data_IF_473507901432
#
_entry.id   IF_473507901432
#
_cell.length_a   1.000
_cell.length_b   1.000
_cell.length_c   1.000
_cell.angle_alpha   90.00
_cell.angle_beta   90.00
_cell.angle_gamma   90.00
#
_symmetry.space_group_name_H-M   'P 1'
#
loop_
_entity.id
_entity.type
_entity.pdbx_description
1 polymer ?
#
# COMPACT_ATOMS: atom_id res chain seq x y z
N UNK A 1 -5.54 2.84 -11.29
CA UNK A 1 -5.80 1.24 -10.94
C UNK A 1 -6.33 0.87 -9.81
N UNK A 2 -7.68 0.32 -9.99
CA UNK A 2 -8.60 0.13 -8.92
C UNK A 2 -8.76 -1.49 -9.14
N UNK A 3 -8.73 -1.76 -7.60
CA UNK A 3 -9.18 -3.09 -7.38
C UNK A 3 -9.98 -3.00 -6.12
N UNK A 4 -10.42 -4.26 -6.28
CA UNK A 4 -11.40 -4.75 -5.01
C UNK A 4 -11.16 -5.79 -3.98
N UNK A 5 -11.16 -5.51 -2.66
CA UNK A 5 -11.44 -6.93 -2.04
C UNK A 5 -12.56 -6.73 -0.93
N UNK A 6 -13.33 -8.05 -0.45
CA UNK A 6 -14.26 -8.36 -0.19
C UNK A 6 -13.65 -8.79 1.45
N UNK A 7 -14.05 -7.78 2.64
CA UNK A 7 -13.48 -7.87 3.81
C UNK A 7 -15.05 -7.86 4.46
N UNK A 8 -15.21 -9.13 5.16
CA UNK A 8 -16.40 -9.50 6.40
C UNK A 8 -17.80 -9.15 5.15
N UNK A 9 -17.39 -9.68 4.25
CA UNK A 9 -18.71 -9.56 3.51
C UNK A 9 -18.90 -8.63 2.73
N UNK A 10 -18.38 -7.42 2.87
CA UNK A 10 -18.57 -6.30 1.96
C UNK A 10 -17.10 -5.81 1.07
N UNK A 11 -17.64 -5.20 -0.30
CA UNK A 11 -16.49 -5.34 -1.24
C UNK A 11 -16.23 -3.75 -0.86
N UNK A 12 -15.22 -3.57 -0.91
CA UNK A 12 -14.18 -2.34 -0.86
C UNK A 12 -13.23 -2.10 -1.98
N UNK A 13 -13.38 -0.51 -2.57
CA UNK A 13 -12.20 -0.41 -3.45
C UNK A 13 -11.27 0.18 -2.81
N UNK A 14 -10.18 -0.46 -3.78
CA UNK A 14 -8.93 0.70 -3.65
C UNK A 14 -8.14 0.83 -4.88
N UNK A 15 -7.78 2.41 -4.73
CA UNK A 15 -6.62 2.79 -5.75
C UNK A 15 -5.57 3.36 -5.22
N UNK A 16 -4.69 2.77 -6.81
CA UNK A 16 -3.12 3.40 -6.66
C UNK A 16 -3.11 4.27 -7.53
N UNK A 17 -2.95 5.52 -7.47
CA UNK A 17 -3.43 6.64 -7.99
C UNK A 17 -2.33 7.94 -7.65
N UNK A 18 -2.66 9.04 -8.24
CA UNK A 18 -1.83 10.30 -7.97
C UNK A 18 -1.99 10.60 -6.07
N UNK A 19 -3.27 10.36 -5.65
CA UNK A 19 -3.73 10.79 -4.76
C UNK A 19 -2.99 9.34 -3.51
N UNK A 20 -2.96 8.27 -3.78
CA UNK A 20 -2.52 7.64 -2.89
C UNK A 20 -1.17 7.65 -2.90
N UNK A 21 -0.41 8.01 -4.12
CA UNK A 21 1.18 8.50 -3.90
C UNK A 21 1.72 9.59 -3.38
N UNK A 22 1.06 10.30 -3.39
CA UNK A 22 1.62 12.02 -2.45
C UNK A 22 1.01 11.59 -0.77
N UNK A 23 0.24 11.16 -0.55
CA UNK A 23 -0.11 10.72 0.77
C UNK A 23 0.90 9.56 1.21
N UNK A 24 1.46 8.37 0.83
CA UNK A 24 2.44 7.72 1.07
C UNK A 24 3.74 8.31 0.96
N UNK A 25 4.13 8.97 0.10
CA UNK A 25 5.02 9.94 -0.07
C UNK A 25 5.26 10.86 1.29
N UNK A 26 4.63 11.45 1.34
CA UNK A 26 4.26 12.66 2.19
C UNK A 26 4.80 11.78 3.75
N UNK A 27 4.76 10.55 4.14
CA UNK A 27 4.78 10.19 5.26
C UNK A 27 6.19 9.41 5.60
N UNK A 28 7.04 9.40 4.66
CA UNK A 28 8.38 9.51 4.99
C UNK A 28 9.40 10.51 4.21
N UNK A 29 10.21 11.63 4.43
CA UNK A 29 10.97 11.96 3.79
C UNK A 29 12.72 12.32 4.44
N UNK A 30 13.34 12.30 3.21
CA UNK A 30 15.11 12.11 3.24
C UNK A 30 15.11 13.73 2.96
N UNK A 31 16.05 14.44 4.49
CA UNK A 31 16.53 15.92 3.88
C UNK A 31 17.64 15.82 3.33
N UNK A 32 18.34 15.90 1.96
CA UNK A 32 19.46 16.05 1.20
C UNK A 32 20.45 16.50 1.76
N UNK A 33 21.82 16.11 2.51
CA UNK A 33 22.80 16.51 3.65
C UNK A 33 23.57 17.79 2.66
N UNK A 34 23.60 18.97 3.58
CA UNK A 34 23.90 20.17 3.21
C UNK A 34 23.06 21.02 2.13
N UNK A 35 21.80 20.70 1.96
CA UNK A 35 20.69 21.54 1.01
C UNK A 35 19.56 21.33 2.14
N UNK A 36 18.75 22.57 1.33
CA UNK A 36 17.20 22.17 1.95
C UNK A 36 16.68 21.36 0.82
N UNK A 37 17.04 20.54 0.00
CA UNK A 37 16.00 19.64 -0.68
C UNK A 37 15.56 18.65 0.31
N UNK A 38 14.25 18.27 -0.03
CA UNK A 38 13.90 17.33 0.98
C UNK A 38 13.21 15.88 -0.53
N UNK A 39 13.60 14.80 -0.14
CA UNK A 39 13.14 13.63 -0.65
C UNK A 39 12.26 13.31 -0.11
N UNK A 40 10.85 13.00 -0.82
CA UNK A 40 9.93 12.34 -0.38
C UNK A 40 9.79 10.51 -0.76
N UNK A 41 10.05 10.01 0.21
CA UNK A 41 10.51 8.19 0.15
C UNK A 41 9.40 7.06 0.80
N UNK A 42 8.68 7.68 1.32
CA UNK A 42 7.10 6.88 1.64
C UNK A 42 6.94 5.85 0.96
N UNK A 43 6.94 6.01 -0.71
CA UNK A 43 6.31 4.92 -1.56
C UNK A 43 7.12 3.41 -0.95
N UNK A 44 8.90 3.90 -1.72
CA UNK A 44 9.94 2.68 -1.65
C UNK A 44 9.74 2.35 -0.01
N UNK A 45 9.96 2.87 0.96
CA UNK A 45 9.98 2.24 2.37
C UNK A 45 8.95 1.54 2.28
N UNK A 46 7.23 1.77 1.96
CA UNK A 46 6.05 1.14 2.32
C UNK A 46 6.15 -0.53 1.52
N UNK A 47 6.38 0.25 0.11
CA UNK A 47 6.50 -1.16 -0.69
C UNK A 47 7.95 -2.29 -0.14
N UNK A 48 8.93 -1.87 -0.06
CA UNK A 48 9.78 -2.93 0.68
C UNK A 48 9.11 -3.31 2.28
N UNK A 49 8.57 -3.30 2.68
CA UNK A 49 8.16 -3.44 4.26
C UNK A 49 6.82 -4.29 3.51
N UNK A 50 6.02 -4.24 2.60
CA UNK A 50 5.19 -5.01 1.99
C UNK A 50 5.69 -6.04 1.62
N UNK A 51 6.80 -5.87 0.49
CA UNK A 51 7.60 -7.08 0.13
C UNK A 51 8.16 -8.35 1.41
N UNK A 52 8.58 -7.38 2.14
CA UNK A 52 8.72 -8.52 3.41
C UNK A 52 7.47 -8.70 4.56
N UNK A 53 6.17 -8.81 3.99
CA UNK A 53 4.97 -9.69 4.90
C UNK A 53 4.91 -8.69 5.75
N UNK A 54 5.28 -7.16 6.12
CA UNK A 54 5.08 -6.47 7.27
C UNK A 54 3.16 -6.43 7.42
N UNK A 55 2.80 -6.65 8.54
CA UNK A 55 1.14 -6.47 8.42
C UNK A 55 0.72 -4.93 8.77
N UNK A 56 1.45 -4.76 9.19
CA UNK A 56 1.10 -2.90 9.64
C UNK A 56 1.12 -2.08 8.39
N UNK A 57 2.39 -2.48 7.22
CA UNK A 57 2.78 -1.83 6.23
C UNK A 57 1.56 -2.42 5.13
N UNK A 58 0.87 -3.43 4.90
CA UNK A 58 -0.14 -3.47 3.91
C UNK A 58 -1.41 -2.68 4.90
N UNK A 59 -2.08 -2.77 6.33
CA UNK A 59 -3.03 -2.17 6.44
C UNK A 59 -3.10 -0.55 6.61
N UNK A 60 -1.54 -0.03 6.58
CA UNK A 60 -1.41 1.54 5.95
C UNK A 60 -1.77 1.67 4.61
N UNK A 61 -1.28 0.67 3.79
CA UNK A 61 -1.65 0.48 1.87
C UNK A 61 -3.18 0.59 1.82
N UNK A 62 -3.83 -0.46 2.46
CA UNK A 62 -5.09 -0.52 2.37
C UNK A 62 -5.90 0.39 2.53
N UNK A 63 -5.84 1.02 3.82
CA UNK A 63 -6.39 2.86 4.21
C UNK A 63 -6.31 3.82 3.26
N UNK A 64 -5.23 3.68 3.04
CA UNK A 64 -4.54 4.81 1.99
C UNK A 64 -5.12 5.04 0.62
N UNK A 65 -4.91 3.40 0.00
CA UNK A 65 -5.70 3.25 -1.28
C UNK A 65 -7.17 3.32 -1.32
N UNK A 66 -8.39 3.21 -0.03
CA UNK A 66 -9.41 2.96 -0.16
C UNK A 66 -10.02 4.74 0.29
N UNK A 67 -8.72 5.43 0.65
CA UNK A 67 -9.70 6.62 1.06
C UNK A 67 -9.91 7.53 -0.62
N UNK A 68 -11.43 7.97 0.04
CA UNK A 68 -12.16 8.53 -0.77
C UNK A 68 -12.80 7.46 -1.54
N UNK A 69 -12.78 6.57 -1.07
CA UNK A 69 -13.69 5.40 -2.15
C UNK A 69 -15.15 5.50 -1.23
N UNK A 70 -15.74 4.57 -1.46
CA UNK A 70 -17.43 4.34 -0.77
C UNK A 70 -17.61 3.11 -1.77
N UNK A 71 -17.46 2.16 -0.38
CA UNK A 71 -17.24 2.27 0.87
C UNK A 71 -16.29 2.41 1.26
N UNK A 72 -16.37 3.20 2.61
CA UNK A 72 -15.38 4.12 3.16
C UNK A 72 -14.94 2.45 4.06
N UNK A 73 -13.84 1.82 4.18
CA UNK A 73 -12.94 0.82 4.90
C UNK A 73 -12.61 2.02 6.55
N UNK A 74 -13.07 1.53 7.49
CA UNK A 74 -12.95 1.90 8.71
C UNK A 74 -11.57 0.86 9.40
N UNK A 75 -10.87 1.73 10.21
CA UNK A 75 -9.66 0.80 10.88
C UNK A 75 -9.92 0.01 12.12
N UNK A 76 -11.35 -0.29 12.34
CA UNK A 76 -12.24 -1.34 12.72
C UNK A 76 -12.23 -2.43 11.86
N UNK A 77 -12.71 -2.41 10.74
CA UNK A 77 -12.96 -3.07 10.42
C UNK A 77 -11.85 -4.05 9.16
N UNK A 78 -11.06 -3.04 8.91
CA UNK A 78 -9.80 -3.28 8.47
C UNK A 78 -9.10 -4.50 9.59
N UNK A 79 -8.87 -4.06 10.64
CA UNK A 79 -8.28 -4.70 11.67
C UNK A 79 -8.93 -5.83 11.44
N UNK A 80 -9.96 -5.96 11.76
CA UNK A 80 -11.05 -7.32 12.24
C UNK A 80 -10.93 -7.93 10.78
N UNK A 81 -10.87 -7.46 9.69
CA UNK A 81 -10.35 -8.97 8.47
C UNK A 81 -8.97 -8.96 8.52
N UNK A 82 -7.97 -8.34 9.33
CA UNK A 82 -6.60 -8.55 8.81
C UNK A 82 -6.40 -9.93 10.10
N UNK A 83 -6.76 -9.62 11.20
CA UNK A 83 -7.32 -10.37 12.63
C UNK A 83 -7.91 -12.08 12.27
N UNK A 84 -8.46 -11.77 11.73
CA UNK A 84 -9.65 -13.49 11.38
C UNK A 84 -8.55 -14.28 10.92
N UNK A 85 -8.40 -15.15 11.58
CA UNK A 85 -7.77 -16.58 11.16
C UNK A 85 -7.97 -17.42 9.78
N UNK A 86 -9.29 -17.01 9.64
CA UNK A 86 -10.08 -17.66 7.95
C UNK A 86 -9.82 -16.58 6.67
N UNK A 87 -8.87 -15.42 7.31
CA UNK A 87 -8.73 -14.90 6.11
C UNK A 87 -6.85 -14.84 5.66
N UNK A 88 -7.12 -15.31 4.51
CA UNK A 88 -5.90 -15.70 3.77
C UNK A 88 -4.98 -14.34 3.22
N UNK A 89 -4.33 -13.94 4.41
CA UNK A 89 -3.29 -12.78 5.00
C UNK A 89 -2.16 -13.04 3.58
N UNK A 90 -1.62 -14.04 3.00
CA UNK A 90 -0.86 -14.35 2.25
C UNK A 90 -1.44 -14.00 0.73
N UNK A 91 -2.52 -14.24 0.42
CA UNK A 91 -2.95 -13.80 -0.68
C UNK A 91 -3.74 -12.50 -0.83
N UNK A 92 -3.63 -11.56 0.82
CA UNK A 92 -4.15 -10.36 0.18
C UNK A 92 -2.47 -9.74 -0.15
N UNK A 93 -1.47 -10.18 0.74
CA UNK A 93 -0.28 -9.49 0.05
C UNK A 93 0.06 -9.77 -1.30
N UNK A 94 -0.15 -10.84 -1.87
CA UNK A 94 0.03 -11.23 -3.04
C UNK A 94 -0.84 -10.32 -4.23
N UNK A 95 -1.60 -10.05 -3.71
CA UNK A 95 -3.11 -9.17 -4.46
C UNK A 95 -2.60 -7.27 -4.35
N UNK A 96 -1.88 -6.89 -3.54
CA UNK A 96 -1.21 -5.62 -3.60
C UNK A 96 -0.21 -5.78 -3.94
N UNK A 97 0.83 -6.30 -4.09
CA UNK A 97 1.90 -6.64 -4.64
C UNK A 97 1.75 -6.48 -6.36
N UNK A 98 0.73 -7.47 -6.56
CA UNK A 98 0.82 -7.90 -8.32
C UNK A 98 -0.06 -6.53 -9.02
N UNK A 99 -0.94 -5.68 -8.12
CA UNK A 99 -1.01 -4.24 -8.12
C UNK A 99 -0.22 -2.86 -8.21
N UNK A 100 0.68 -2.91 -7.05
CA UNK A 100 1.50 -2.20 -7.38
C UNK A 100 2.63 -2.36 -8.58
N UNK A 101 3.00 -3.88 -8.95
CA UNK A 101 3.32 -3.98 -10.58
C UNK A 101 2.84 -3.31 -11.62
N UNK A 102 1.37 -3.23 -11.47
CA UNK A 102 0.54 -3.01 -12.85
C UNK A 102 0.47 -1.46 -12.84
N UNK A 103 -0.19 -0.65 -11.56
CA UNK A 103 -0.49 0.59 -11.63
C UNK A 103 0.61 1.51 -12.10
N UNK A 104 0.30 2.47 -12.98
CA UNK A 104 1.17 4.03 -13.99
C UNK A 104 2.34 4.27 -12.12
N UNK A 105 1.40 4.54 -11.23
CA UNK A 105 2.55 5.40 -10.15
C UNK A 105 3.15 4.45 -9.36
N UNK A 106 3.32 3.07 -9.31
CA UNK A 106 3.64 2.57 -8.38
C UNK A 106 4.48 1.41 -9.41
N UNK A 107 4.46 0.99 -10.51
CA UNK A 107 5.10 -0.20 -11.21
C UNK A 107 6.81 -0.24 -12.10
N UNK A 108 6.84 1.34 -11.43
CA UNK A 108 8.47 1.29 -12.05
C UNK A 108 9.48 0.88 -10.62
N UNK A 109 8.92 2.01 -8.90
CA UNK A 109 9.35 1.81 -8.08
C UNK A 109 9.39 0.20 -7.77
N UNK A 110 8.44 -0.44 -8.00
CA UNK A 110 8.59 -1.98 -7.35
C UNK A 110 9.13 -2.79 -8.19
N UNK A 111 9.06 -2.69 -9.18
CA UNK A 111 9.95 -3.34 -10.10
C UNK A 111 11.23 -3.41 -9.69
N UNK A 112 12.02 -2.20 -9.34
CA UNK A 112 13.62 -1.90 -8.64
C UNK A 112 13.31 -2.31 -7.52
N UNK A 113 12.34 -2.48 -6.69
CA UNK A 113 12.86 -3.26 -5.46
C UNK A 113 12.33 -4.70 -5.42
N UNK A 114 11.73 -5.16 -6.46
CA UNK A 114 11.50 -6.63 -6.44
C UNK A 114 12.67 -7.52 -7.46
N UNK A 115 13.45 -7.05 -8.19
CA UNK A 115 14.89 -7.14 -8.32
C UNK A 115 15.81 -7.33 -7.36
N UNK A 116 15.66 -5.94 -6.63
CA UNK A 116 17.02 -6.30 -5.74
C UNK A 116 16.57 -6.96 -4.24
N UNK A 117 15.39 -7.65 -4.08
CA UNK A 117 15.28 -8.34 -2.98
C UNK A 117 14.81 -9.84 -3.88
N UNK A 118 14.83 -10.17 -5.04
CA UNK A 118 15.26 -11.08 -5.74
C UNK A 118 16.61 -11.77 -4.82
#
# INVERSE_FOLDING_TARGET
MKFELIMNGTPYEFVFGMGFLKTINAKATVKVQNSNYVMNTGLKFIMAQVIDKDVEALAEVLMTANKGMNPRLTQKDLYAFLENEETDIDAVFDTVMDFFGKANVTKTAYKELAVKEA
#
